data_IF_057150531336
#
_entry.id   IF_057150531336
#
_cell.length_a   1.000
_cell.length_b   1.000
_cell.length_c   1.000
_cell.angle_alpha   90.00
_cell.angle_beta   90.00
_cell.angle_gamma   90.00
#
_symmetry.space_group_name_H-M   'P 1'
#
loop_
_entity.id
_entity.type
_entity.pdbx_description
1 polymer ?
#
# COMPACT_ATOMS: atom_id res chain seq x y z
N UNK A 1 -44.83 13.83 -42.70
CA UNK A 1 -43.64 12.70 -42.94
C UNK A 1 -42.64 13.09 -43.36
N UNK A 2 -42.41 14.07 -43.93
CA UNK A 2 -41.28 14.73 -44.46
C UNK A 2 -39.88 15.02 -43.08
N UNK A 3 -40.67 16.08 -42.24
CA UNK A 3 -39.65 16.84 -41.23
C UNK A 3 -39.48 15.14 -40.00
N UNK A 4 -40.05 14.40 -39.92
CA UNK A 4 -39.71 13.76 -39.06
C UNK A 4 -38.25 12.63 -39.71
N UNK A 5 -37.93 12.44 -40.63
CA UNK A 5 -36.98 11.89 -41.41
C UNK A 5 -35.69 12.82 -41.08
N UNK A 6 -35.90 13.90 -41.56
CA UNK A 6 -34.50 15.45 -41.28
C UNK A 6 -34.21 15.30 -39.92
N UNK A 7 -35.06 15.32 -39.28
CA UNK A 7 -34.43 15.38 -37.60
C UNK A 7 -34.09 14.00 -36.92
N UNK A 8 -34.46 12.57 -37.63
CA UNK A 8 -33.64 11.34 -37.12
C UNK A 8 -32.09 11.12 -37.75
N UNK A 9 -32.19 11.81 -39.20
CA UNK A 9 -31.15 11.83 -39.70
C UNK A 9 -29.86 13.12 -39.13
N UNK A 10 -30.32 14.14 -38.42
CA UNK A 10 -29.87 14.76 -37.85
C UNK A 10 -28.91 14.26 -36.74
N UNK A 11 -29.92 13.42 -35.84
CA UNK A 11 -29.35 12.84 -34.98
C UNK A 11 -28.55 11.74 -35.21
N UNK A 12 -28.85 11.07 -36.18
CA UNK A 12 -27.62 10.06 -36.56
C UNK A 12 -26.26 10.89 -37.26
N UNK A 13 -26.29 11.80 -37.12
CA UNK A 13 -25.26 12.36 -37.76
C UNK A 13 -24.44 12.98 -36.87
N UNK A 14 -25.13 13.71 -35.63
CA UNK A 14 -24.86 14.05 -34.34
C UNK A 14 -24.19 12.73 -33.51
N UNK A 15 -24.43 11.27 -33.68
CA UNK A 15 -24.03 9.99 -33.14
C UNK A 15 -22.60 9.43 -33.73
N UNK A 16 -22.33 9.78 -35.33
CA UNK A 16 -21.41 9.44 -35.71
C UNK A 16 -20.56 10.23 -35.90
N UNK A 17 -20.24 11.65 -35.38
CA UNK A 17 -19.37 12.32 -35.52
C UNK A 17 -18.31 12.64 -34.47
N UNK A 18 -18.48 12.43 -33.14
CA UNK A 18 -17.54 12.40 -32.07
C UNK A 18 -17.58 11.41 -31.35
N UNK A 19 -16.46 10.46 -31.77
CA UNK A 19 -15.66 9.84 -30.66
C UNK A 19 -15.75 10.18 -29.35
N UNK A 20 -16.67 9.22 -28.81
CA UNK A 20 -17.10 9.86 -26.91
C UNK A 20 -15.39 9.16 -26.43
N UNK A 21 -14.50 10.57 -26.14
CA UNK A 21 -13.10 10.22 -25.76
C UNK A 21 -13.10 9.64 -24.49
N UNK A 22 -13.06 8.79 -24.69
CA UNK A 22 -13.01 7.97 -23.08
C UNK A 22 -12.33 8.18 -21.94
N UNK A 23 -12.73 8.83 -20.69
CA UNK A 23 -12.12 9.12 -19.65
C UNK A 23 -10.75 8.14 -19.34
N UNK A 24 -9.76 8.84 -18.96
CA UNK A 24 -8.79 7.75 -18.80
C UNK A 24 -8.15 8.38 -17.45
N UNK A 25 -8.07 7.22 -16.41
CA UNK A 25 -7.10 6.85 -15.33
C UNK A 25 -5.94 6.48 -15.26
N UNK A 26 -4.58 7.05 -15.03
CA UNK A 26 -3.48 6.40 -15.02
C UNK A 26 -2.73 6.32 -13.70
N UNK A 27 -2.30 5.19 -13.29
CA UNK A 27 -1.85 4.94 -11.74
C UNK A 27 -0.34 4.66 -12.30
N UNK A 28 0.84 5.31 -11.95
CA UNK A 28 1.53 5.06 -11.57
C UNK A 28 2.22 4.30 -10.38
N UNK A 29 2.61 3.20 -9.94
CA UNK A 29 2.78 2.82 -8.83
C UNK A 29 3.34 1.51 -8.92
N UNK A 30 4.30 1.09 -7.38
CA UNK A 30 5.07 0.22 -7.63
C UNK A 30 4.02 -1.79 -7.63
N UNK A 31 4.67 -2.42 -8.47
CA UNK A 31 3.96 -3.52 -8.70
C UNK A 31 4.45 -4.76 -7.96
N UNK A 32 4.25 -4.55 -6.92
CA UNK A 32 4.45 -5.71 -5.59
C UNK A 32 4.27 -7.13 -5.54
N UNK A 33 5.05 -8.07 -5.51
CA UNK A 33 5.02 -9.52 -5.19
C UNK A 33 4.92 -9.54 -3.82
N UNK A 34 3.75 -8.79 -3.04
CA UNK A 34 3.23 -9.26 -2.01
C UNK A 34 1.89 -8.52 -1.57
N UNK A 35 1.38 -9.31 -0.55
CA UNK A 35 -0.02 -8.75 -0.15
C UNK A 35 0.47 -7.15 0.65
N UNK A 36 -0.10 -6.21 0.39
CA UNK A 36 0.18 -4.90 1.64
C UNK A 36 -1.16 -4.07 0.67
N UNK A 37 -0.89 -2.86 1.52
CA UNK A 37 -1.82 -2.01 1.29
C UNK A 37 -2.14 -1.03 0.26
N UNK A 38 -0.94 -0.88 -0.30
CA UNK A 38 -0.44 -0.52 -1.39
C UNK A 38 -1.23 -1.04 -3.24
N UNK A 39 -0.65 -1.75 -2.95
CA UNK A 39 -1.14 -2.66 -4.07
C UNK A 39 -2.86 -3.65 -3.90
N UNK A 40 -3.44 -3.76 -2.48
CA UNK A 40 -4.84 -3.81 -2.53
C UNK A 40 -5.63 -2.50 -2.75
N UNK A 41 -5.15 -1.69 -2.24
CA UNK A 41 -6.13 0.25 -2.61
C UNK A 41 -5.70 0.24 -4.29
N UNK A 42 -4.64 -0.17 -5.14
CA UNK A 42 -4.73 -0.03 -6.41
C UNK A 42 -5.50 -1.06 -7.17
N UNK A 43 -5.68 -2.47 -6.38
CA UNK A 43 -7.03 -3.06 -7.45
C UNK A 43 -8.19 -2.82 -6.65
N UNK A 44 -8.33 -1.91 -5.97
CA UNK A 44 -9.61 -1.72 -5.64
C UNK A 44 -9.83 -0.65 -6.37
N UNK A 45 -9.00 0.58 -6.69
CA UNK A 45 -9.43 1.31 -7.31
C UNK A 45 -9.23 1.71 -9.05
N UNK A 46 -8.33 0.52 -9.43
CA UNK A 46 -8.88 -0.47 -10.45
C UNK A 46 -10.37 -0.55 -10.73
N UNK A 47 -10.91 -1.75 -10.24
CA UNK A 47 -12.17 -2.22 -10.60
C UNK A 47 -13.51 -0.89 -9.78
N UNK A 48 -13.12 -0.28 -9.08
CA UNK A 48 -13.72 0.95 -9.24
C UNK A 48 -14.01 1.92 -10.30
N UNK A 49 -13.11 2.46 -10.34
CA UNK A 49 -12.92 3.33 -11.85
C UNK A 49 -13.38 2.68 -12.96
N UNK A 50 -13.52 1.60 -13.06
CA UNK A 50 -13.95 0.48 -14.65
C UNK A 50 -15.10 0.02 -14.32
N UNK A 51 -15.56 0.00 -13.09
CA UNK A 51 -17.36 0.53 -13.37
C UNK A 51 -17.92 1.81 -13.21
N UNK A 52 -17.15 2.64 -13.13
CA UNK A 52 -17.56 4.12 -13.92
C UNK A 52 -17.15 4.25 -15.13
N UNK A 53 -16.79 3.49 -15.52
CA UNK A 53 -17.02 3.23 -17.36
C UNK A 53 -15.67 3.98 -17.70
N UNK A 54 -14.17 4.21 -16.67
CA UNK A 54 -13.00 5.13 -17.09
C UNK A 54 -12.01 4.22 -17.61
N UNK A 55 -11.10 4.11 -19.02
CA UNK A 55 -10.15 3.26 -18.78
C UNK A 55 -8.95 3.49 -18.05
N UNK A 56 -8.63 2.57 -17.48
CA UNK A 56 -7.88 2.86 -16.55
C UNK A 56 -6.65 2.21 -17.13
N UNK A 57 -5.13 2.45 -16.64
CA UNK A 57 -4.16 2.58 -17.11
C UNK A 57 -3.46 2.46 -15.76
N UNK A 58 -2.74 1.19 -15.60
CA UNK A 58 -1.33 1.11 -14.46
C UNK A 58 -0.18 0.99 -14.86
N UNK A 59 0.70 1.76 -14.77
CA UNK A 59 1.90 1.97 -15.30
C UNK A 59 3.16 1.36 -14.25
N UNK A 60 3.44 0.03 -13.65
CA UNK A 60 4.30 -0.68 -12.80
C UNK A 60 5.79 -0.08 -13.35
N UNK A 61 6.53 0.02 -12.06
CA UNK A 61 7.65 0.60 -11.93
C UNK A 61 8.69 -0.52 -11.42
N UNK A 62 8.15 -1.85 -11.55
CA UNK A 62 9.00 -2.61 -11.37
C UNK A 62 8.00 -4.26 -11.94
N UNK A 63 9.03 -4.80 -12.60
CA UNK A 63 8.31 -6.60 -13.07
C UNK A 63 8.00 -7.22 -11.95
N UNK A 64 7.09 -7.36 -11.75
CA UNK A 64 6.33 -8.46 -10.75
C UNK A 64 6.89 -9.93 -11.36
N UNK A 65 6.80 -11.21 -10.78
CA UNK A 65 6.96 -12.00 -11.24
C UNK A 65 5.62 -12.93 -11.30
N UNK A 66 4.88 -12.83 -9.93
CA UNK A 66 3.05 -13.01 -9.61
C UNK A 66 2.71 -11.56 -9.56
N UNK A 67 1.21 -12.02 -9.50
CA UNK A 67 0.19 -11.38 -9.01
C UNK A 67 -0.54 -11.81 -7.53
N UNK A 68 -0.45 -11.50 -6.66
CA UNK A 68 -0.96 -11.70 -5.23
C UNK A 68 -2.19 -11.19 -5.10
N UNK A 69 -3.07 -10.31 -5.56
CA UNK A 69 -3.36 -9.32 -5.58
C UNK A 69 -4.14 -9.34 -6.35
N UNK A 70 -5.56 -10.04 -6.51
CA UNK A 70 -6.66 -9.74 -7.65
C UNK A 70 -6.80 -9.17 -8.00
N UNK A 71 -7.00 -8.92 -9.65
CA UNK A 71 -7.81 -7.37 -10.76
C UNK A 71 -6.40 -7.01 -11.09
N UNK A 72 -4.88 -7.32 -10.78
CA UNK A 72 -3.87 -6.49 -11.41
C UNK A 72 -3.30 -7.61 -12.19
N UNK A 73 -3.98 -8.72 -12.85
CA UNK A 73 -3.04 -9.87 -13.46
C UNK A 73 -3.26 -8.91 -14.93
N UNK A 74 -4.19 -8.38 -15.12
CA UNK A 74 -3.69 -7.57 -16.92
C UNK A 74 -2.58 -6.94 -16.75
N UNK A 75 -2.02 -6.56 -16.34
CA UNK A 75 -1.05 -5.24 -15.66
C UNK A 75 0.36 -6.31 -15.64
N UNK A 76 0.67 -7.26 -15.42
CA UNK A 76 1.39 -8.29 -15.35
C UNK A 76 2.63 -8.02 -16.54
N UNK A 77 2.33 -7.67 -17.54
CA UNK A 77 3.08 -7.53 -18.64
C UNK A 77 4.06 -6.40 -19.25
N UNK A 78 3.43 -5.60 -18.32
CA UNK A 78 3.73 -4.22 -18.58
C UNK A 78 4.62 -3.32 -17.64
N UNK A 79 5.58 -3.23 -17.41
CA UNK A 79 6.52 -2.61 -16.45
C UNK A 79 7.18 -1.90 -17.12
N UNK A 80 8.10 -0.79 -16.19
CA UNK A 80 8.85 0.11 -16.69
C UNK A 80 10.35 -0.36 -16.35
N UNK A 81 11.01 -0.57 -17.50
CA UNK A 81 12.46 -1.23 -17.50
C UNK A 81 13.76 -0.99 -16.63
N UNK A 82 13.26 0.42 -16.20
CA UNK A 82 14.17 1.13 -15.82
C UNK A 82 13.84 1.46 -14.39
N UNK A 83 14.56 2.00 -13.67
CA UNK A 83 14.47 1.93 -11.94
C UNK A 83 14.24 3.49 -12.22
N UNK A 84 12.92 4.07 -11.66
CA UNK A 84 12.69 5.46 -11.52
C UNK A 84 13.33 6.07 -10.45
N UNK A 85 14.38 7.11 -10.60
CA UNK A 85 14.94 7.58 -9.52
C UNK A 85 14.14 8.50 -9.30
N UNK A 86 14.85 9.79 -8.70
CA UNK A 86 14.31 11.27 -8.58
C UNK A 86 15.07 11.83 -10.24
N UNK A 87 13.87 12.52 -10.52
CA UNK A 87 14.16 12.97 -12.49
C UNK A 87 15.42 14.00 -12.86
N UNK A 88 15.93 14.58 -11.43
CA UNK A 88 17.46 15.51 -11.47
C UNK A 88 18.57 14.45 -11.26
N UNK A 89 18.26 13.15 -10.68
CA UNK A 89 19.58 12.01 -11.09
C UNK A 89 19.73 11.79 -12.86
N UNK A 90 18.66 12.28 -13.74
CA UNK A 90 19.30 11.53 -15.25
C UNK A 90 19.49 13.11 -15.79
N UNK A 91 20.36 12.91 -16.80
CA UNK A 91 20.41 13.94 -17.75
C UNK A 91 19.21 14.57 -18.51
N UNK A 92 18.85 15.54 -19.02
CA UNK A 92 17.90 15.91 -20.03
C UNK A 92 17.59 15.01 -20.91
N UNK A 93 17.95 14.89 -22.13
CA UNK A 93 18.02 12.87 -22.61
C UNK A 93 17.19 11.95 -22.34
N UNK A 94 18.35 11.59 -21.37
CA UNK A 94 17.88 10.43 -20.42
C UNK A 94 16.24 10.38 -19.42
N UNK A 95 15.96 11.65 -19.01
CA UNK A 95 15.07 11.95 -18.66
C UNK A 95 13.93 12.00 -19.42
N UNK A 96 13.80 12.83 -20.64
CA UNK A 96 13.12 12.82 -22.18
C UNK A 96 13.15 11.54 -22.49
N UNK A 97 14.09 10.43 -22.79
CA UNK A 97 13.68 8.98 -22.98
C UNK A 97 12.83 8.33 -22.29
N UNK A 98 12.55 8.24 -20.89
CA UNK A 98 11.95 7.47 -19.49
C UNK A 98 10.29 8.72 -19.56
N UNK A 99 10.01 10.11 -19.98
CA UNK A 99 9.23 10.17 -20.07
C UNK A 99 8.09 9.74 -21.36
N UNK A 100 9.02 9.44 -22.83
CA UNK A 100 8.64 9.05 -24.07
C UNK A 100 7.93 7.78 -23.57
N UNK A 101 9.28 7.05 -23.02
CA UNK A 101 8.50 5.45 -22.40
C UNK A 101 7.04 5.74 -21.71
N UNK A 102 7.35 6.33 -20.70
CA UNK A 102 5.70 6.52 -19.83
C UNK A 102 4.55 6.78 -20.64
N UNK A 103 5.15 7.90 -21.69
CA UNK A 103 3.97 8.53 -23.07
C UNK A 103 3.13 7.13 -23.26
N UNK A 104 4.33 6.15 -23.91
CA UNK A 104 3.91 4.87 -24.43
C UNK A 104 2.48 4.25 -24.17
N UNK A 105 2.47 3.91 -22.86
CA UNK A 105 1.44 3.74 -22.47
C UNK A 105 0.14 4.17 -21.97
N UNK A 106 -0.17 5.55 -22.76
CA UNK A 106 -0.98 6.42 -22.59
C UNK A 106 -1.88 6.33 -23.82
N UNK A 107 -2.65 6.35 -23.99
CA UNK A 107 -3.73 6.16 -25.27
C UNK A 107 -3.56 7.72 -26.49
N UNK A 108 -3.68 7.75 -27.41
CA UNK A 108 -3.49 9.03 -28.20
C UNK A 108 -5.14 9.64 -27.95
N UNK A 109 -6.20 8.81 -28.20
CA UNK A 109 -7.36 9.01 -28.76
C UNK A 109 -8.27 8.88 -27.23
N UNK A 110 -7.58 9.64 -25.96
CA UNK A 110 -8.08 10.13 -24.12
C UNK A 110 -9.01 11.15 -24.42
N UNK A 111 -10.28 11.14 -23.80
CA UNK A 111 -11.01 12.52 -23.31
C UNK A 111 -10.13 13.20 -22.08
N UNK A 112 -10.66 13.66 -21.29
CA UNK A 112 -10.20 13.93 -19.94
C UNK A 112 -9.63 12.55 -18.97
N UNK A 113 -8.09 13.30 -18.68
CA UNK A 113 -7.31 12.54 -18.05
C UNK A 113 -6.22 13.13 -16.53
N UNK A 114 -6.43 11.65 -15.94
CA UNK A 114 -6.20 11.60 -14.45
C UNK A 114 -4.96 11.18 -14.44
N UNK A 115 -3.78 11.26 -13.87
CA UNK A 115 -2.57 10.20 -13.04
C UNK A 115 -2.64 11.03 -12.04
N UNK A 116 -2.50 9.74 -11.28
CA UNK A 116 -2.85 9.42 -9.62
C UNK A 116 -1.27 8.48 -9.26
N UNK A 117 -0.31 9.27 -8.28
CA UNK A 117 0.81 8.57 -7.45
C UNK A 117 0.50 8.49 -6.20
N UNK A 118 1.77 7.80 -5.36
CA UNK A 118 1.51 7.74 -4.23
C UNK A 118 2.31 7.65 -3.31
N UNK A 119 3.66 7.55 -3.98
CA UNK A 119 4.88 7.26 -3.54
C UNK A 119 6.09 8.01 -3.70
N UNK A 120 7.19 8.67 -2.84
CA UNK A 120 8.30 9.47 -3.50
C UNK A 120 7.98 9.35 -5.07
N UNK A 121 9.57 8.58 -5.93
CA UNK A 121 9.94 9.04 -7.13
C UNK A 121 8.81 8.94 -7.89
N UNK A 122 7.60 7.80 -8.16
CA UNK A 122 6.43 7.93 -8.67
C UNK A 122 5.76 9.30 -8.84
N UNK A 123 5.59 10.26 -7.84
CA UNK A 123 4.65 11.51 -7.63
C UNK A 123 5.56 12.38 -8.48
N UNK A 124 7.30 12.69 -8.92
CA UNK A 124 7.33 13.29 -9.63
C UNK A 124 7.82 12.88 -11.04
N UNK A 125 7.57 11.41 -11.21
CA UNK A 125 7.25 10.55 -12.80
C UNK A 125 5.60 10.84 -13.11
N UNK A 126 5.17 10.87 -11.91
CA UNK A 126 3.28 11.06 -12.14
C UNK A 126 3.45 12.92 -13.06
N UNK A 127 4.31 14.03 -12.41
CA UNK A 127 4.36 14.92 -12.78
C UNK A 127 4.51 14.91 -13.98
N UNK A 128 5.95 14.56 -14.39
CA UNK A 128 7.00 15.04 -15.51
C UNK A 128 5.72 14.27 -16.89
N UNK A 129 4.98 13.35 -16.74
CA UNK A 129 3.88 12.30 -17.59
C UNK A 129 2.77 13.26 -17.83
N UNK A 130 2.12 14.13 -16.26
CA UNK A 130 1.07 14.84 -16.60
C UNK A 130 1.77 16.20 -17.39
N UNK A 131 2.69 16.49 -17.29
CA UNK A 131 3.49 17.80 -17.96
C UNK A 131 3.52 17.47 -19.43
N UNK A 132 3.90 16.44 -20.03
CA UNK A 132 4.04 15.87 -21.17
C UNK A 132 2.60 15.66 -21.92
N UNK A 133 1.72 15.37 -21.33
CA UNK A 133 0.32 14.95 -21.93
C UNK A 133 -1.00 16.11 -21.69
N UNK A 134 -0.48 16.89 -20.81
CA UNK A 134 -1.75 18.24 -20.11
C UNK A 134 -2.54 17.44 -19.62
N UNK A 135 -2.11 16.41 -18.68
CA UNK A 135 -3.22 15.68 -17.77
C UNK A 135 -3.22 16.59 -16.21
N UNK A 136 -4.07 16.09 -15.64
CA UNK A 136 -4.01 16.22 -14.29
C UNK A 136 -3.21 15.33 -13.40
N UNK A 137 -2.49 15.88 -12.96
CA UNK A 137 -2.01 14.89 -11.27
C UNK A 137 -2.22 14.93 -10.00
N UNK A 138 -2.49 14.41 -9.70
CA UNK A 138 -3.28 14.11 -8.08
C UNK A 138 -2.00 13.21 -7.30
N UNK A 139 -1.75 13.34 -6.03
CA UNK A 139 -0.90 12.96 -5.59
C UNK A 139 -2.10 12.14 -4.09
N UNK A 140 -2.17 10.86 -4.18
CA UNK A 140 -2.63 10.54 -2.93
C UNK A 140 -1.48 9.75 -1.84
N UNK A 141 -0.98 10.37 -0.63
CA UNK A 141 0.33 9.76 -0.37
C UNK A 141 0.08 8.80 0.35
N UNK A 142 0.87 7.39 0.32
CA UNK A 142 0.35 6.29 1.00
C UNK A 142 1.25 5.84 2.22
N UNK A 143 2.40 6.60 2.02
CA UNK A 143 3.40 6.55 2.94
C UNK A 143 3.63 6.76 4.23
N UNK A 144 3.13 5.79 5.48
CA UNK A 144 3.20 6.40 6.64
C UNK A 144 4.54 6.76 7.56
N UNK A 145 5.33 6.51 6.29
CA UNK A 145 6.97 6.60 6.78
C UNK A 145 7.50 7.87 6.47
N UNK A 146 7.92 8.93 7.18
CA UNK A 146 8.47 10.31 6.57
C UNK A 146 9.35 10.04 5.58
N UNK A 147 9.09 10.54 4.70
CA UNK A 147 9.92 10.60 3.48
C UNK A 147 11.18 11.20 3.99
N UNK A 148 12.13 11.09 3.30
CA UNK A 148 13.45 11.52 3.54
C UNK A 148 13.38 13.07 2.80
N UNK A 149 12.48 14.15 3.37
CA UNK A 149 12.80 15.39 2.88
C UNK A 149 13.44 16.27 2.77
N UNK A 150 14.01 16.42 1.21
CA UNK A 150 14.55 17.84 0.78
C UNK A 150 14.14 19.14 0.29
N UNK A 151 14.45 20.38 1.07
CA UNK A 151 13.95 21.85 0.86
C UNK A 151 13.11 21.36 -1.21
N UNK A 152 13.46 21.51 -1.71
CA UNK A 152 13.03 21.24 -3.42
C UNK A 152 12.08 20.21 -2.92
N UNK A 153 11.99 19.04 -2.25
CA UNK A 153 10.97 18.09 -2.11
C UNK A 153 9.62 18.26 -1.77
N UNK A 154 9.77 19.77 -0.20
CA UNK A 154 8.56 20.18 0.25
C UNK A 154 7.91 20.97 -0.53
N UNK A 155 8.97 22.04 -1.51
CA UNK A 155 8.14 22.75 -2.54
C UNK A 155 7.63 22.22 -3.57
N UNK A 156 7.76 20.91 -4.08
CA UNK A 156 6.81 20.34 -4.62
C UNK A 156 6.03 19.21 -3.96
N UNK A 157 5.64 19.38 -2.66
CA UNK A 157 4.31 18.88 -2.14
C UNK A 157 2.92 20.02 -1.64
N UNK A 158 4.36 21.24 -1.47
CA UNK A 158 3.50 22.32 -1.05
C UNK A 158 3.42 23.37 -2.45
N UNK A 159 3.72 23.07 -3.43
CA UNK A 159 2.93 23.00 -4.88
C UNK A 159 1.66 22.28 -5.06
N UNK A 160 1.31 20.88 -4.90
CA UNK A 160 0.72 20.60 -4.64
C UNK A 160 -0.26 20.76 -3.91
N UNK A 161 -0.09 20.82 -2.99
CA UNK A 161 -1.25 21.14 -1.45
C UNK A 161 -1.81 22.39 -1.98
N UNK A 162 -1.21 23.96 -2.23
CA UNK A 162 -1.67 25.04 -2.61
C UNK A 162 -2.58 24.71 -3.74
N UNK A 163 -2.85 23.86 -4.55
CA UNK A 163 -3.39 23.39 -5.65
C UNK A 163 -4.77 22.52 -5.49
N UNK A 164 -4.42 22.28 -4.16
CA UNK A 164 -5.29 21.03 -3.72
C UNK A 164 -5.71 19.90 -4.65
N UNK A 165 -3.92 19.70 -5.03
CA UNK A 165 -3.67 18.15 -5.48
C UNK A 165 -2.99 17.24 -5.25
N UNK A 166 -2.99 17.50 -3.21
CA UNK A 166 -2.08 16.65 -2.44
C UNK A 166 -3.51 16.17 -1.15
N UNK A 167 -3.28 15.04 -1.22
CA UNK A 167 -4.15 14.31 0.23
C UNK A 167 -3.06 13.34 0.56
N UNK A 168 -3.24 12.64 1.91
CA UNK A 168 -2.73 12.05 2.73
C UNK A 168 -3.49 10.50 3.26
N UNK A 169 -3.30 9.69 3.51
CA UNK A 169 -4.19 8.60 3.93
C UNK A 169 -4.60 9.01 5.59
N UNK A 170 -3.83 9.96 6.12
CA UNK A 170 -4.00 10.36 7.46
C UNK A 170 -3.79 11.57 7.61
N UNK A 171 -4.32 12.23 8.93
CA UNK A 171 -3.66 13.72 9.18
C UNK A 171 -2.46 13.80 9.74
N UNK A 172 -1.97 12.47 10.79
CA UNK A 172 -0.90 12.68 10.99
C UNK A 172 0.74 12.15 9.70
N UNK A 173 -0.18 11.61 8.30
CA UNK A 173 1.27 11.54 7.46
C UNK A 173 0.88 12.67 6.76
N UNK A 174 -0.03 13.93 6.72
CA UNK A 174 0.11 15.41 6.03
C UNK A 174 1.45 15.61 7.06
N UNK A 175 0.84 15.96 8.40
CA UNK A 175 1.01 16.72 9.08
C UNK A 175 2.62 16.31 9.04
N UNK A 176 2.79 15.39 9.15
CA UNK A 176 4.87 14.45 9.16
C UNK A 176 5.39 15.09 7.39
N UNK A 177 4.26 14.97 6.78
CA UNK A 177 4.97 15.74 5.38
C UNK A 177 5.57 16.87 5.48
N UNK A 178 5.10 17.45 6.13
CA UNK A 178 5.28 19.01 6.42
C UNK A 178 6.25 19.62 7.36
N UNK A 179 6.31 18.35 8.19
CA UNK A 179 7.59 18.62 9.41
C UNK A 179 8.60 19.70 9.54
N UNK A 180 8.64 20.61 10.16
CA UNK A 180 9.97 21.72 10.27
C UNK A 180 10.22 22.34 8.94
N UNK A 181 8.89 22.50 7.80
CA UNK A 181 8.35 23.70 6.97
C UNK A 181 7.17 24.12 6.89
N UNK A 182 6.40 23.45 7.16
CA UNK A 182 4.82 24.19 7.47
C UNK A 182 4.15 23.37 8.94
N UNK A 183 3.53 24.45 9.44
CA UNK A 183 2.70 23.39 10.46
C UNK A 183 1.36 23.75 10.15
N UNK A 184 0.50 22.31 10.00
CA UNK A 184 -1.32 22.44 9.53
C UNK A 184 -1.72 21.95 10.47
N UNK A 185 -2.92 22.80 10.76
CA UNK A 185 -3.71 21.44 11.67
C UNK A 185 -4.77 20.72 11.11
N UNK A 186 -5.40 20.49 11.86
CA UNK A 186 -6.16 18.77 11.70
C UNK A 186 -7.15 19.11 10.29
N UNK A 187 -7.96 20.55 10.53
CA UNK A 187 -8.61 21.28 9.14
C UNK A 187 -8.23 21.32 8.07
N UNK A 188 -6.96 21.61 8.19
CA UNK A 188 -6.16 21.95 6.57
C UNK A 188 -5.54 21.31 6.33
N UNK A 189 -5.91 19.86 6.67
CA UNK A 189 -5.36 18.05 6.42
C UNK A 189 -6.20 17.42 5.41
N UNK A 190 -5.59 17.72 4.17
CA UNK A 190 -6.73 17.02 3.16
C UNK A 190 -6.08 15.07 3.47
N UNK A 191 -7.17 14.54 4.20
CA UNK A 191 -6.72 13.17 4.54
C UNK A 191 -8.14 12.19 4.31
N UNK A 192 -7.56 10.95 3.25
CA UNK A 192 -8.31 10.62 2.84
C UNK A 192 -8.04 8.97 2.75
N UNK A 193 -9.62 8.62 3.05
CA UNK A 193 -9.35 6.85 3.39
C UNK A 193 -9.52 6.38 2.71
N UNK A 194 -8.11 4.63 2.91
CA UNK A 194 -7.62 4.08 1.82
C UNK A 194 -8.59 3.20 1.76
N UNK A 195 -9.52 2.09 1.13
CA UNK A 195 -9.40 0.87 1.21
C UNK A 195 -8.46 0.23 0.31
N UNK A 196 -7.30 -0.17 1.37
CA UNK A 196 -6.18 -0.77 1.62
C UNK A 196 -5.97 -2.13 2.35
N UNK A 197 -7.37 -2.53 2.73
CA UNK A 197 -7.32 -3.85 3.98
C UNK A 197 -7.68 -4.90 3.02
N UNK A 198 -6.58 -6.39 3.72
CA UNK A 198 -7.01 -7.15 2.98
C UNK A 198 -8.47 -8.13 3.01
N UNK A 199 -9.29 -8.58 2.34
CA UNK A 199 -10.39 -8.99 2.06
C UNK A 199 -10.25 -10.44 3.05
N UNK A 200 -11.60 -11.38 2.93
CA UNK A 200 -12.08 -12.16 3.72
C UNK A 200 -12.43 -12.94 2.65
N UNK A 201 -12.52 -14.58 2.37
CA UNK A 201 -12.93 -15.40 1.44
C UNK A 201 -13.25 -16.89 2.34
N UNK A 202 -14.29 -17.14 1.88
CA UNK A 202 -14.59 -18.81 2.39
C UNK A 202 -13.91 -19.62 1.17
N UNK A 203 -12.91 -20.16 1.15
CA UNK A 203 -12.09 -21.46 0.31
C UNK A 203 -11.62 -22.04 1.27
N UNK A 204 -11.02 -23.22 0.63
CA UNK A 204 -10.01 -24.37 1.02
C UNK A 204 -8.74 -23.66 0.80
N UNK A 205 -8.30 -23.79 1.83
CA UNK A 205 -6.49 -23.70 1.53
C UNK A 205 -6.04 -24.51 2.66
N UNK A 206 -4.62 -25.56 2.11
CA UNK A 206 -4.04 -26.41 2.39
C UNK A 206 -3.49 -25.75 4.63
N UNK A 207 -3.63 -24.91 4.36
CA UNK A 207 -3.11 -24.31 5.89
C UNK A 207 -4.38 -24.34 7.11
N UNK A 208 -5.77 -24.86 6.41
CA UNK A 208 -6.70 -25.40 7.52
C UNK A 208 -6.58 -26.46 7.77
N UNK A 209 -6.02 -27.49 7.34
CA UNK A 209 -5.43 -28.72 7.64
C UNK A 209 -4.14 -28.92 8.74
N UNK A 210 -3.29 -28.06 8.28
CA UNK A 210 -2.27 -27.86 8.99
C UNK A 210 -2.03 -27.21 10.13
N UNK A 211 -3.21 -26.41 10.78
CA UNK A 211 -3.38 -25.90 11.64
C UNK A 211 -4.00 -26.94 13.18
N UNK A 212 -3.36 -27.45 13.94
CA UNK A 212 -3.83 -28.34 14.52
C UNK A 212 -4.73 -27.77 15.70
N UNK A 213 -5.04 -28.55 16.36
CA UNK A 213 -6.05 -28.09 17.95
C UNK A 213 -5.24 -28.51 18.99
N UNK A 214 -4.57 -26.96 19.69
CA UNK A 214 -3.92 -27.30 20.47
C UNK A 214 -4.72 -26.44 21.91
N UNK A 215 -4.17 -26.17 22.99
CA UNK A 215 -4.33 -25.25 24.07
C UNK A 215 -4.62 -24.37 24.09
N UNK A 216 -3.78 -23.20 22.90
CA UNK A 216 -4.42 -22.25 22.36
C UNK A 216 -3.16 -21.60 20.78
N UNK A 217 -4.19 -21.07 20.31
CA UNK A 217 -3.52 -20.65 18.97
C UNK A 217 -3.81 -19.32 18.65
N UNK A 218 -2.69 -18.59 18.53
CA UNK A 218 -2.41 -17.33 18.25
C UNK A 218 -2.14 -16.79 16.84
N UNK A 219 -2.87 -15.89 16.45
CA UNK A 219 -2.55 -15.76 15.04
C UNK A 219 -1.91 -13.88 15.09
N UNK A 220 -1.27 -14.15 13.72
CA UNK A 220 -0.60 -12.70 13.63
C UNK A 220 -0.89 -12.32 11.85
N UNK A 221 -1.57 -11.28 11.51
CA UNK A 221 -1.74 -10.78 10.28
C UNK A 221 -0.84 -9.46 9.81
N UNK A 222 0.33 -9.81 8.67
CA UNK A 222 0.83 -9.02 8.28
C UNK A 222 1.78 -8.85 7.68
N UNK A 223 2.83 -8.29 7.37
CA UNK A 223 4.30 -8.60 6.43
C UNK A 223 5.25 -8.70 7.81
N UNK A 224 6.27 -9.53 7.89
CA UNK A 224 7.07 -10.06 8.85
C UNK A 224 8.16 -8.78 9.32
N UNK A 225 8.21 -7.62 8.10
CA UNK A 225 9.12 -6.36 7.62
C UNK A 225 8.08 -5.23 8.76
N UNK A 226 6.91 -5.69 9.51
CA UNK A 226 6.97 -4.13 9.94
C UNK A 226 7.82 -3.99 11.15
N UNK A 227 7.75 -2.56 11.22
CA UNK A 227 8.73 -2.20 12.83
C UNK A 227 8.46 -2.72 13.90
N UNK A 228 6.76 -2.94 14.02
CA UNK A 228 6.42 -3.40 15.12
C UNK A 228 6.27 -5.37 15.13
N UNK A 229 6.59 -5.72 14.59
CA UNK A 229 6.34 -6.93 14.33
C UNK A 229 7.64 -8.31 15.76
N UNK A 230 8.54 -7.46 15.77
CA UNK A 230 10.08 -7.71 16.69
C UNK A 230 9.22 -7.79 17.98
N UNK A 231 8.65 -6.82 18.18
CA UNK A 231 7.91 -6.30 19.65
C UNK A 231 6.72 -7.81 19.63
N UNK A 232 6.10 -8.20 18.79
CA UNK A 232 5.20 -8.59 18.72
C UNK A 232 5.63 -10.43 18.78
N UNK A 233 6.68 -10.72 18.35
CA UNK A 233 7.02 -11.65 18.48
C UNK A 233 7.59 -12.14 19.83
N UNK A 234 8.75 -11.06 20.33
CA UNK A 234 9.09 -11.59 21.46
C UNK A 234 7.96 -11.25 23.05
N UNK A 235 6.60 -10.85 23.05
CA UNK A 235 5.75 -11.05 23.34
C UNK A 235 4.95 -11.99 23.56
N UNK A 236 4.84 -12.85 22.40
CA UNK A 236 4.50 -13.88 22.00
C UNK A 236 5.15 -15.12 22.79
N UNK A 237 6.60 -14.68 22.59
CA UNK A 237 7.70 -15.51 23.55
C UNK A 237 7.38 -15.62 25.01
N UNK A 238 7.48 -14.71 25.15
CA UNK A 238 7.18 -14.65 27.01
C UNK A 238 5.78 -14.90 27.26
N UNK A 239 4.79 -14.91 26.22
CA UNK A 239 3.65 -15.87 26.85
C UNK A 239 3.97 -17.11 26.53
N UNK A 240 4.33 -17.17 25.26
CA UNK A 240 5.06 -19.27 25.42
C UNK A 240 5.67 -19.49 26.71
N UNK A 241 6.60 -18.60 27.15
CA UNK A 241 7.19 -19.18 28.26
C UNK A 241 6.58 -19.41 29.60
N UNK A 242 5.89 -18.44 29.74
CA UNK A 242 4.95 -18.55 31.42
C UNK A 242 3.96 -19.27 31.00
N UNK A 243 3.61 -20.10 30.03
CA UNK A 243 2.61 -21.02 29.52
C UNK A 243 3.53 -22.89 29.25
N UNK A 244 4.45 -22.72 29.75
CA UNK A 244 4.97 -23.92 29.14
C UNK A 244 5.00 -25.55 29.42
N UNK A 245 3.63 -25.34 30.14
CA UNK A 245 3.01 -26.92 30.33
C UNK A 245 1.45 -27.04 29.30
N UNK A 246 1.43 -26.13 28.31
CA UNK A 246 0.85 -25.42 27.43
C UNK A 246 1.07 -26.24 25.59
N UNK A 247 0.27 -26.43 25.12
CA UNK A 247 0.96 -26.93 23.72
C UNK A 247 0.41 -25.53 23.09
N UNK A 248 1.09 -24.86 22.36
CA UNK A 248 0.62 -23.40 21.85
C UNK A 248 0.69 -23.95 19.88
N UNK A 249 0.23 -23.11 19.18
CA UNK A 249 0.54 -23.08 17.94
C UNK A 249 0.23 -21.16 17.77
N UNK A 250 1.39 -20.88 17.19
CA UNK A 250 1.06 -19.63 16.64
C UNK A 250 1.26 -19.44 15.12
N UNK A 251 0.59 -18.61 14.34
CA UNK A 251 0.29 -18.52 13.39
C UNK A 251 0.57 -17.41 12.50
N UNK A 252 1.52 -17.16 11.60
CA UNK A 252 1.77 -15.97 10.96
C UNK A 252 1.08 -15.61 9.79
N UNK A 253 -0.01 -15.41 8.85
CA UNK A 253 -0.39 -15.32 8.04
C UNK A 253 0.03 -13.47 7.47
N UNK A 254 0.84 -14.17 6.65
CA UNK A 254 1.71 -13.03 6.14
C UNK A 254 3.41 -14.06 5.33
N UNK A 255 3.97 -12.88 4.91
CA UNK A 255 4.94 -13.26 4.33
C UNK A 255 5.98 -11.93 4.53
N UNK A 256 7.44 -12.48 4.26
CA UNK A 256 8.57 -11.14 4.37
C UNK A 256 9.12 -11.31 2.50
N UNK A 257 9.61 -10.51 2.06
CA UNK A 257 10.68 -9.84 1.13
C UNK A 257 11.60 -11.02 1.13
N UNK A 258 12.01 -11.30 1.87
CA UNK A 258 13.37 -11.68 1.55
C UNK A 258 13.60 -13.74 3.11
N UNK A 259 13.80 -14.57 2.23
CA UNK A 259 13.65 -16.03 3.11
C UNK A 259 14.32 -15.86 4.31
N UNK A 260 15.64 -15.00 4.86
CA UNK A 260 15.76 -14.89 5.76
C UNK A 260 15.14 -14.76 7.34
N UNK A 261 14.09 -13.53 6.50
CA UNK A 261 13.93 -12.88 7.86
C UNK A 261 12.08 -13.60 8.46
N UNK A 262 11.77 -15.08 7.34
CA UNK A 262 11.12 -16.01 8.14
C UNK A 262 11.69 -17.03 8.67
N UNK A 263 13.48 -17.30 8.45
CA UNK A 263 14.34 -18.24 8.93
C UNK A 263 14.87 -17.86 10.29
N UNK A 264 14.67 -16.33 10.71
CA UNK A 264 15.15 -15.69 11.88
C UNK A 264 13.85 -15.77 12.80
N UNK A 265 13.02 -15.64 12.09
CA UNK A 265 11.72 -15.83 12.83
C UNK A 265 11.85 -17.33 13.51
N UNK A 266 11.64 -18.28 12.76
CA UNK A 266 11.76 -20.43 13.23
C UNK A 266 12.73 -20.08 14.11
N UNK A 267 13.87 -19.46 14.20
CA UNK A 267 14.55 -19.64 15.01
C UNK A 267 14.52 -18.87 16.47
N UNK A 268 13.96 -17.92 16.09
CA UNK A 268 13.36 -17.64 17.88
C UNK A 268 12.73 -18.33 18.32
N UNK A 269 11.89 -19.18 18.02
CA UNK A 269 11.11 -20.16 18.49
C UNK A 269 11.74 -21.68 18.97
N UNK A 270 12.97 -21.64 18.32
CA UNK A 270 13.34 -23.01 18.65
C UNK A 270 13.68 -23.59 20.11
N UNK A 271 13.36 -22.59 20.71
CA UNK A 271 14.38 -23.25 22.00
C UNK A 271 13.07 -23.68 22.80
N UNK A 272 11.38 -23.54 22.43
CA UNK A 272 10.12 -23.45 22.98
C UNK A 272 9.68 -25.07 22.21
N UNK A 273 9.90 -25.80 23.46
CA UNK A 273 9.51 -27.45 23.10
C UNK A 273 8.25 -27.47 22.60
N UNK A 274 6.95 -26.33 23.60
CA UNK A 274 5.68 -26.51 23.99
C UNK A 274 4.92 -25.84 22.49
N UNK A 275 5.80 -24.57 21.69
CA UNK A 275 5.13 -24.40 20.60
C UNK A 275 5.44 -24.91 18.79
N UNK A 276 4.49 -24.46 18.24
CA UNK A 276 4.45 -24.97 16.86
C UNK A 276 4.35 -23.79 16.03
N UNK A 277 5.00 -23.26 14.91
CA UNK A 277 4.66 -22.04 14.48
C UNK A 277 4.52 -22.82 13.04
N UNK A 278 3.68 -21.22 12.02
CA UNK A 278 3.55 -21.70 11.01
C UNK A 278 3.36 -20.43 10.37
N UNK A 279 4.47 -20.20 9.41
CA UNK A 279 4.33 -18.93 8.27
C UNK A 279 3.40 -19.44 7.08
N UNK A 280 2.42 -18.63 7.04
CA UNK A 280 1.48 -19.28 5.42
C UNK A 280 2.29 -18.49 4.34
N UNK A 281 3.28 -17.19 4.44
CA UNK A 281 3.44 -16.64 3.39
C UNK A 281 1.93 -16.26 2.95
N UNK A 282 2.33 -14.60 1.67
CA UNK A 282 1.27 -14.35 1.33
C UNK A 282 -0.24 -14.80 0.74
N UNK A 283 -0.65 -14.11 1.65
CA UNK A 283 -2.65 -14.69 0.93
C UNK A 283 -2.96 -13.60 0.99
N UNK A 284 -4.19 -13.35 -0.32
CA UNK A 284 -5.20 -12.82 -0.61
C UNK A 284 -6.48 -13.44 -1.53
N UNK A 285 -7.30 -13.03 -1.11
CA UNK A 285 -7.89 -12.99 0.17
C UNK A 285 -7.59 -13.92 1.15
N UNK A 286 -7.77 -13.32 2.59
CA UNK A 286 -7.25 -14.49 3.60
C UNK A 286 -8.46 -15.54 3.62
N UNK A 287 -8.10 -17.09 4.04
CA UNK A 287 -9.36 -18.06 4.31
C UNK A 287 -9.35 -18.03 5.67
N UNK A 288 -11.28 -17.66 5.70
CA UNK A 288 -11.86 -17.43 6.64
C UNK A 288 -11.83 -18.63 7.95
N UNK A 289 -11.94 -19.81 7.48
CA UNK A 289 -11.72 -21.18 7.92
C UNK A 289 -10.72 -21.51 8.69
N UNK A 290 -9.41 -20.52 8.12
CA UNK A 290 -8.02 -20.72 8.85
C UNK A 290 -7.81 -19.84 10.02
N UNK A 291 -8.74 -18.24 9.85
CA UNK A 291 -8.73 -17.55 10.65
C UNK A 291 -9.22 -18.06 11.71
N UNK A 292 -10.71 -18.69 11.88
CA UNK A 292 -11.46 -18.70 12.90
C UNK A 292 -10.77 -20.27 13.90
N UNK A 293 -9.79 -20.93 13.46
CA UNK A 293 -8.96 -21.47 14.05
C UNK A 293 -7.93 -20.95 15.04
N UNK A 294 -8.26 -19.34 15.27
CA UNK A 294 -7.27 -19.32 16.56
C UNK A 294 -8.14 -18.59 17.53
N UNK A 295 -8.02 -18.15 18.44
CA UNK A 295 -8.28 -17.84 19.96
C UNK A 295 -8.29 -16.40 19.86
N UNK A 296 -6.94 -15.77 19.33
CA UNK A 296 -6.64 -14.23 19.68
C UNK A 296 -5.57 -14.07 18.11
N UNK A 297 -5.56 -12.82 17.48
CA UNK A 297 -5.06 -11.89 16.54
C UNK A 297 -3.83 -10.95 17.40
N UNK A 298 -3.10 -10.38 17.67
CA UNK A 298 -2.38 -9.66 17.53
C UNK A 298 -1.85 -8.74 16.27
N UNK A 299 -2.66 -7.89 16.04
CA UNK A 299 -1.79 -7.44 14.36
C UNK A 299 -2.53 -5.66 14.63
N UNK A 300 -1.60 -4.85 13.78
CA UNK A 300 -2.12 -3.56 13.28
C UNK A 300 -3.03 -3.13 12.40
N UNK A 301 -3.48 -2.04 12.51
CA UNK A 301 -4.56 -1.29 11.96
C UNK A 301 -5.20 -2.21 11.18
N UNK A 302 -5.31 -1.94 9.78
CA UNK A 302 -6.08 -2.91 9.21
C UNK A 302 -6.19 -4.62 9.00
N UNK A 303 -5.11 -5.15 9.63
CA UNK A 303 -4.66 -6.26 9.34
C UNK A 303 -5.85 -7.14 11.31
N UNK A 304 -6.04 -6.37 12.15
CA UNK A 304 -6.60 -6.52 13.01
C UNK A 304 -7.91 -6.21 12.72
N UNK A 305 -8.54 -5.34 12.27
CA UNK A 305 -10.07 -5.35 11.66
C UNK A 305 -10.16 -6.43 10.77
N UNK A 306 -9.30 -7.37 9.96
CA UNK A 306 -9.86 -8.64 9.22
C UNK A 306 -9.92 -9.56 10.07
N UNK A 307 -9.05 -9.86 10.84
CA UNK A 307 -9.59 -10.75 11.85
C UNK A 307 -10.31 -10.49 13.03
N UNK A 308 -10.84 -9.29 13.55
CA UNK A 308 -12.13 -9.03 14.34
C UNK A 308 -13.60 -9.14 13.30
N UNK A 309 -13.32 -9.19 11.79
CA UNK A 309 -14.40 -9.74 10.82
C UNK A 309 -14.30 -11.00 10.83
N UNK A 310 -13.39 -11.65 11.00
CA UNK A 310 -13.75 -13.24 11.23
C UNK A 310 -14.39 -13.75 11.79
N UNK A 311 -14.60 -13.05 13.15
CA UNK A 311 -15.49 -13.32 14.32
C UNK A 311 -14.05 -13.56 15.61
N UNK A 312 -13.32 -13.43 15.52
CA UNK A 312 -11.57 -14.32 16.31
C UNK A 312 -11.47 -12.46 16.78
N UNK A 313 -11.21 -12.72 18.25
CA UNK A 313 -10.67 -11.51 19.27
C UNK A 313 -9.50 -11.34 18.51
N UNK A 314 -9.19 -9.60 18.39
CA UNK A 314 -8.11 -8.93 17.82
C UNK A 314 -7.65 -7.96 18.68
N UNK A 315 -6.39 -8.15 19.01
CA UNK A 315 -5.82 -6.74 20.19
C UNK A 315 -5.19 -6.42 18.93
N UNK A 316 -5.54 -4.82 18.93
CA UNK A 316 -4.55 -4.09 17.54
C UNK A 316 -3.38 -3.49 18.29
N UNK A 317 -2.27 -3.15 17.64
CA UNK A 317 -1.66 -2.74 18.42
C UNK A 317 -0.60 -1.14 17.45
N UNK A 318 -0.77 -0.43 17.95
CA UNK A 318 -0.06 1.03 17.11
C UNK A 318 1.21 1.00 16.66
N UNK A 319 0.49 1.92 15.76
CA UNK A 319 1.64 1.75 14.23
C UNK A 319 3.07 2.21 15.09
N UNK A 320 2.68 3.66 16.02
CA UNK A 320 3.66 4.42 16.17
C UNK A 320 4.23 4.14 17.40
N UNK A 321 3.57 4.01 18.70
CA UNK A 321 4.13 3.77 19.52
C UNK A 321 4.40 2.28 20.40
N UNK A 322 3.63 1.52 19.33
CA UNK A 322 3.79 -0.06 19.32
C UNK A 322 3.15 -0.61 20.66
N UNK A 323 2.43 -0.48 21.15
CA UNK A 323 2.05 -0.39 22.41
C UNK A 323 0.81 -1.28 22.25
N UNK A 324 -0.12 -1.72 22.68
CA UNK A 324 -1.51 -2.29 22.65
C UNK A 324 -2.49 -1.21 22.89
N UNK A 325 -3.36 -0.73 21.64
CA UNK A 325 -4.67 0.21 21.70
C UNK A 325 -5.80 -0.90 22.58
N UNK A 326 -5.61 -1.90 22.84
CA UNK A 326 -6.85 -2.71 23.11
C UNK A 326 -7.45 -3.39 22.21
N UNK A 327 -8.40 -4.65 22.21
CA UNK A 327 -9.41 -5.50 21.98
C UNK A 327 -10.32 -4.69 21.03
N UNK A 328 -10.04 -4.37 19.86
CA UNK A 328 -10.99 -4.09 18.85
C UNK A 328 -12.79 -4.55 18.89
N UNK A 329 -13.65 -3.47 19.47
CA UNK A 329 -14.90 -3.85 19.63
C UNK A 329 -16.02 -3.87 18.62
N UNK A 330 -15.40 -2.78 17.02
CA UNK A 330 -15.86 -2.78 16.42
C UNK A 330 -14.93 -2.19 14.85
N UNK A 331 -15.53 -1.63 13.49
CA UNK A 331 -14.61 -1.80 12.56
C UNK A 331 -14.17 -0.26 12.69
N UNK A 332 -14.75 0.51 13.33
CA UNK A 332 -14.01 1.75 13.70
C UNK A 332 -12.61 1.68 14.56
N UNK A 333 -11.53 2.63 13.98
CA UNK A 333 -10.32 2.54 14.88
C UNK A 333 -10.48 3.22 15.61
N UNK A 334 -11.34 3.39 16.95
CA UNK A 334 -11.48 4.45 17.58
C UNK A 334 -11.78 3.81 19.20
N UNK A 335 -12.71 2.34 18.93
CA UNK A 335 -13.41 1.91 20.07
C UNK A 335 -12.72 0.15 20.61
N UNK A 336 -12.42 0.47 21.38
CA UNK A 336 -10.97 -0.71 22.26
C UNK A 336 -11.74 -1.29 23.49
N UNK A 337 -11.22 -2.09 24.06
CA UNK A 337 -11.62 -2.68 25.14
C UNK A 337 -10.33 -2.49 25.76
N UNK A 338 -9.87 -2.11 27.52
CA UNK A 338 -8.57 -2.44 27.85
C UNK A 338 -8.20 -3.44 28.69
N UNK A 339 -7.28 -4.00 28.89
CA UNK A 339 -6.62 -5.06 29.55
C UNK A 339 -6.42 -4.51 30.84
N UNK A 340 -7.31 -5.33 32.03
CA UNK A 340 -7.24 -4.47 33.43
C UNK A 340 -6.14 -4.83 33.96
N UNK A 341 -5.22 -5.66 33.69
CA UNK A 341 -4.24 -6.68 34.08
C UNK A 341 -2.91 -5.87 33.66
N UNK A 342 -2.91 -5.52 32.46
CA UNK A 342 -1.62 -4.80 32.15
C UNK A 342 -2.17 -4.27 30.86
N UNK A 343 -0.73 -3.67 30.53
CA UNK A 343 -0.89 -2.82 28.92
C UNK A 343 0.46 -3.48 28.01
N UNK A 344 0.93 -4.71 28.38
CA UNK A 344 1.77 -5.71 27.51
C UNK A 344 1.01 -6.38 26.62
N UNK A 345 1.23 -6.51 25.33
CA UNK A 345 0.62 -7.86 24.49
C UNK A 345 0.74 -9.10 24.77
N UNK A 346 1.18 -9.62 25.62
CA UNK A 346 1.39 -10.55 27.02
C UNK A 346 0.27 -10.66 27.95
N UNK A 347 0.33 -9.68 28.05
CA UNK A 347 -0.83 -9.33 29.08
C UNK A 347 -2.46 -9.80 28.87
N UNK A 348 -2.77 -8.90 27.59
CA UNK A 348 -3.74 -9.34 27.01
C UNK A 348 -3.89 -10.50 26.25
N UNK A 349 -2.98 -11.60 26.05
CA UNK A 349 -2.95 -12.76 25.76
C UNK A 349 -3.61 -13.55 26.93
N UNK A 350 -2.59 -13.58 28.18
CA UNK A 350 -3.12 -13.81 29.21
C UNK A 350 -4.53 -13.94 29.67
N UNK A 351 -5.10 -12.35 29.87
CA UNK A 351 -6.34 -12.27 30.28
C UNK A 351 -7.24 -12.79 29.00
N UNK A 352 -7.24 -13.16 27.72
CA UNK A 352 -8.42 -13.75 26.51
C UNK A 352 -8.18 -15.09 26.94
N UNK A 353 -6.99 -15.81 26.86
CA UNK A 353 -6.17 -17.13 26.38
C UNK A 353 -6.59 -17.84 28.17
N UNK A 354 -6.18 -17.36 29.14
CA UNK A 354 -5.92 -17.64 30.33
C UNK A 354 -7.23 -17.86 31.62
N UNK A 355 -7.40 -16.04 31.44
CA UNK A 355 -8.95 -16.36 32.26
C UNK A 355 -9.90 -16.07 31.77
N UNK A 356 -9.70 -16.33 30.27
CA UNK A 356 -11.28 -16.62 29.42
C UNK A 356 -12.21 -15.37 29.05
N UNK A 357 -11.47 -13.90 29.32
CA UNK A 357 -12.22 -12.69 29.36
C UNK A 357 -11.41 -11.95 28.53
N UNK A 358 -11.95 -10.84 27.47
CA UNK A 358 -13.73 -10.39 27.64
C UNK A 358 -14.15 -11.36 26.97
N UNK A 359 -15.84 -11.51 27.45
CA UNK A 359 -16.82 -12.17 26.81
C UNK A 359 -17.30 -11.54 25.72
N UNK A 360 -17.00 -11.05 24.62
CA UNK A 360 -17.39 -9.50 23.87
C UNK A 360 -18.13 -10.81 22.85
N UNK A 361 -19.66 -10.10 22.40
CA UNK A 361 -20.24 -10.56 21.47
C UNK A 361 -19.16 -10.31 19.84
N UNK A 362 -18.93 -11.41 19.42
CA UNK A 362 -18.27 -11.04 18.18
C UNK A 362 -19.17 -10.57 16.90
N UNK A 363 -18.18 -10.04 15.50
CA UNK A 363 -18.54 -9.30 14.77
C UNK A 363 -19.04 -10.59 13.62
N UNK A 364 -20.46 -10.94 13.62
CA UNK A 364 -21.25 -12.48 12.93
C UNK A 364 -20.96 -11.81 10.81
N UNK A 365 -20.13 -12.58 10.93
CA UNK A 365 -19.94 -12.86 9.05
C UNK A 365 -19.04 -12.01 8.00
N UNK A 366 -19.00 -12.39 7.40
CA UNK A 366 -18.58 -11.49 6.03
C UNK A 366 -19.75 -10.85 5.30
N UNK A 367 -19.48 -9.43 5.51
CA UNK A 367 -20.30 -8.71 4.43
C UNK A 367 -20.09 -8.37 3.41
N UNK A 368 -19.83 -8.90 2.02
CA UNK A 368 -18.93 -8.81 1.08
C UNK A 368 -19.78 -7.46 0.22
N UNK A 369 -20.93 -7.20 0.06
CA UNK A 369 -22.01 -6.33 -0.03
C UNK A 369 -21.56 -4.86 0.50
N UNK A 370 -21.58 -5.26 1.76
CA UNK A 370 -21.14 -4.06 2.62
C UNK A 370 -19.95 -3.82 2.77
N UNK A 371 -18.92 -4.64 2.32
CA UNK A 371 -17.48 -4.57 2.00
C UNK A 371 -17.15 -3.55 1.04
N UNK A 372 -17.62 -4.06 -0.04
CA UNK A 372 -17.62 -3.30 -1.58
C UNK A 372 -18.33 -1.81 -1.23
N UNK A 373 -19.25 -1.56 -0.65
CA UNK A 373 -19.95 -0.29 -0.62
C UNK A 373 -19.51 0.31 0.17
N UNK A 374 -18.31 0.05 1.15
CA UNK A 374 -17.39 0.71 1.76
C UNK A 374 -16.08 1.17 1.28
N UNK A 375 -15.47 0.62 -0.31
CA UNK A 375 -14.61 0.88 -0.93
C UNK A 375 -15.34 1.51 -2.03
N UNK A 376 -16.54 1.52 -1.89
CA UNK A 376 -17.12 2.77 -3.42
C UNK A 376 -17.05 4.13 -2.49
N UNK A 377 -17.76 4.29 -1.10
CA UNK A 377 -18.01 5.31 -0.32
C UNK A 377 -16.36 6.14 -0.46
N UNK A 378 -15.22 5.29 -0.28
CA UNK A 378 -13.61 5.55 0.02
C UNK A 378 -13.72 6.49 -1.50
N UNK A 379 -13.53 5.72 -2.41
CA UNK A 379 -13.69 6.19 -3.77
C UNK A 379 -14.45 7.34 -4.21
N UNK A 380 -15.68 7.51 -3.93
CA UNK A 380 -16.34 8.90 -4.36
C UNK A 380 -15.38 9.96 -3.32
N UNK A 381 -15.53 9.58 -2.47
CA UNK A 381 -14.57 10.87 -2.04
C UNK A 381 -13.39 11.38 -2.55
N UNK A 382 -12.60 10.40 -3.06
CA UNK A 382 -11.46 10.99 -3.93
C UNK A 382 -11.79 11.14 -4.94
N UNK A 383 -12.48 11.01 -5.55
CA UNK A 383 -12.80 11.24 -6.70
C UNK A 383 -13.71 13.08 -6.80
N UNK A 384 -14.97 13.66 -5.42
CA UNK A 384 -14.96 14.49 -4.70
C UNK A 384 -13.86 15.58 -4.55
N UNK A 385 -12.77 15.05 -4.02
CA UNK A 385 -11.20 15.73 -3.99
C UNK A 385 -10.73 15.96 -5.45
N UNK A 386 -11.15 14.85 -6.20
CA UNK A 386 -10.34 15.31 -7.41
C UNK A 386 -11.42 16.45 -8.75
N UNK A 387 -12.09 16.40 -8.07
CA UNK A 387 -12.88 17.72 -8.82
C UNK A 387 -13.42 18.52 -8.11
N UNK A 388 -12.82 18.97 -6.90
CA UNK A 388 -12.89 20.18 -6.20
C UNK A 388 -10.95 20.78 -6.57
N UNK A 389 -10.04 19.70 -6.58
CA UNK A 389 -8.71 20.42 -6.97
C UNK A 389 -9.03 21.16 -8.90
N UNK A 390 -7.62 21.71 -8.49
CA UNK A 390 -7.39 23.15 -9.73
C UNK A 390 -7.53 22.43 -10.78
N UNK A 391 -8.48 23.35 -11.46
CA UNK A 391 -9.12 22.72 -12.79
C UNK A 391 -8.34 23.08 -13.92
N UNK A 392 -7.41 24.61 -13.54
CA UNK A 392 -6.31 24.57 -14.84
C UNK A 392 -5.14 24.07 -14.53
N UNK A 393 -4.82 22.98 -15.52
CA UNK A 393 -3.29 22.34 -15.21
C UNK A 393 -2.25 23.43 -15.31
N UNK A 394 -1.29 23.27 -14.26
CA UNK A 394 -0.02 23.44 -13.80
C UNK A 394 1.00 22.88 -13.19
N UNK A 395 2.20 22.74 -13.71
CA UNK A 395 3.23 21.61 -13.43
C UNK A 395 4.12 22.36 -12.82
N UNK A 396 4.87 21.38 -11.90
CA UNK A 396 6.04 21.98 -10.93
C UNK A 396 7.69 21.70 -11.37
N UNK A 397 8.13 22.96 -11.78
CA UNK A 397 9.53 22.73 -12.21
C UNK A 397 10.19 21.71 -11.48
N UNK A 398 10.37 20.26 -11.99
CA UNK A 398 11.03 19.48 -11.40
C UNK A 398 12.87 19.38 -11.36
N UNK A 399 12.95 20.83 -12.05
CA UNK A 399 14.55 21.09 -12.08
C UNK A 399 15.19 21.66 -10.71
N UNK A 400 14.21 21.95 -10.17
CA UNK A 400 14.07 22.43 -8.69
C UNK A 400 14.47 21.62 -7.23
N UNK A 401 13.91 20.17 -7.39
CA UNK A 401 14.03 19.11 -6.80
C UNK A 401 15.55 18.87 -6.94
N UNK A 402 16.08 18.86 -5.22
CA UNK A 402 17.54 18.90 -5.35
C UNK A 402 17.80 17.42 -5.47
N UNK A 403 19.56 17.25 -5.26
CA UNK A 403 20.11 15.90 -5.24
C UNK A 403 21.19 15.77 -3.98
N UNK A 404 21.09 14.91 -3.44
CA UNK A 404 22.37 14.70 -2.65
C UNK A 404 24.08 14.15 -3.23
N UNK A 405 24.13 14.28 -2.50
CA UNK A 405 26.15 14.04 -2.98
C UNK A 405 26.12 12.71 -3.75
N UNK A 406 25.20 11.89 -3.02
CA UNK A 406 24.99 10.37 -3.54
C UNK A 406 23.94 10.22 -4.31
N UNK A 407 23.37 11.15 -4.97
CA UNK A 407 22.61 10.95 -5.66
C UNK A 407 23.41 11.85 -6.83
N UNK A 408 24.27 12.74 -6.98
CA UNK A 408 25.03 13.26 -8.00
C UNK A 408 25.72 12.19 -8.81
N UNK A 409 26.74 11.76 -7.70
CA UNK A 409 27.45 10.33 -8.20
C UNK A 409 26.24 9.09 -9.16
N UNK A 410 25.12 9.08 -8.53
CA UNK A 410 24.19 7.95 -9.64
C UNK A 410 24.41 8.56 -10.27
N UNK A 411 24.44 9.71 -10.82
CA UNK A 411 23.84 10.70 -12.44
C UNK A 411 24.90 10.46 -13.11
N UNK A 412 26.33 10.76 -12.39
CA UNK A 412 27.22 10.28 -13.05
C UNK A 412 28.10 9.00 -14.01
N UNK A 413 27.45 8.10 -12.97
CA UNK A 413 27.77 6.88 -13.28
C UNK A 413 26.55 6.25 -14.38
N UNK A 414 25.50 6.54 -13.97
CA UNK A 414 24.52 6.48 -14.95
C UNK A 414 24.83 7.02 -16.47
N UNK A 415 26.08 8.23 -16.76
CA UNK A 415 25.94 9.16 -17.80
C UNK A 415 26.86 8.43 -18.53
N UNK A 416 27.54 7.60 -17.46
CA UNK A 416 29.31 6.81 -18.24
C UNK A 416 28.28 5.84 -18.92
N UNK A 417 27.47 4.80 -17.79
CA UNK A 417 27.55 3.52 -18.69
C UNK A 417 26.95 3.20 -19.28
N UNK A 418 24.96 4.58 -19.06
CA UNK A 418 23.92 4.08 -19.89
C UNK A 418 22.65 3.86 -19.18
N UNK A 419 21.64 4.02 -19.71
CA UNK A 419 20.89 3.69 -18.50
C UNK A 419 20.70 1.62 -18.66
N UNK A 420 20.52 1.18 -19.72
CA UNK A 420 20.82 0.04 -19.74
C UNK A 420 21.96 -0.96 -18.88
N UNK A 421 22.72 -0.67 -19.34
CA UNK A 421 24.48 -1.23 -18.22
C UNK A 421 23.64 -0.53 -17.24
N UNK A 422 23.52 0.68 -16.60
CA UNK A 422 23.86 1.07 -15.26
C UNK A 422 22.35 0.20 -14.59
N UNK A 423 21.19 0.62 -15.10
CA UNK A 423 20.12 -0.50 -14.66
C UNK A 423 20.05 -2.02 -14.19
N UNK A 424 20.94 -2.80 -15.21
CA UNK A 424 21.50 -4.26 -15.12
C UNK A 424 22.61 -4.22 -14.01
N UNK A 425 23.09 -3.50 -13.95
CA UNK A 425 24.42 -3.72 -13.02
C UNK A 425 24.00 -3.21 -11.51
N UNK A 426 22.77 -2.33 -11.54
CA UNK A 426 22.33 -2.10 -10.15
C UNK A 426 21.35 -2.92 -9.87
N UNK A 427 21.02 -3.90 -10.34
CA UNK A 427 20.28 -5.05 -10.37
C UNK A 427 21.09 -6.02 -9.51
N UNK A 428 22.39 -6.22 -9.87
CA UNK A 428 23.03 -7.20 -9.56
C UNK A 428 23.82 -6.74 -7.90
N UNK A 429 24.03 -8.23 -7.19
CA UNK A 429 24.48 -8.01 -6.07
C UNK A 429 25.63 -7.44 -6.08
N UNK A 430 26.48 -7.60 -6.75
CA UNK A 430 27.97 -7.33 -7.12
C UNK A 430 28.10 -5.27 -7.00
N UNK A 431 27.01 -5.13 -7.75
CA UNK A 431 27.08 -3.75 -7.55
C UNK A 431 26.65 -2.77 -6.37
N UNK A 432 25.90 -3.58 -5.27
CA UNK A 432 25.61 -3.48 -3.75
C UNK A 432 26.63 -3.34 -3.20
N UNK A 433 27.69 -4.53 -3.34
CA UNK A 433 28.54 -4.83 -2.67
C UNK A 433 29.97 -3.41 -3.14
N UNK A 434 30.28 -3.61 -4.48
CA UNK A 434 31.25 -2.57 -4.88
C UNK A 434 30.69 -1.03 -4.55
N UNK A 435 29.26 -0.72 -4.53
CA UNK A 435 28.59 0.72 -4.23
C UNK A 435 28.85 1.21 -2.61
N UNK A 436 29.36 -0.01 -1.49
CA UNK A 436 28.76 0.18 -0.16
C UNK A 436 30.67 -0.34 0.15
N UNK A 437 31.62 -0.67 -0.59
CA UNK A 437 32.94 -0.59 -0.31
C UNK A 437 33.53 0.68 -0.65
N UNK A 438 32.69 1.67 -1.93
CA UNK A 438 32.65 3.08 -2.58
C UNK A 438 32.53 3.71 -1.25
N UNK A 439 31.50 3.19 -0.80
CA UNK A 439 30.89 4.79 0.65
C UNK A 439 32.12 4.52 2.01
N UNK A 440 32.65 3.07 1.76
CA UNK A 440 33.64 3.20 3.42
C UNK A 440 34.67 3.99 2.81
N UNK A 441 35.55 4.23 1.69
CA UNK A 441 36.65 5.14 1.41
C UNK A 441 36.22 6.87 1.33
N UNK A 442 35.17 7.20 1.80
CA UNK A 442 34.49 8.29 1.73
C UNK A 442 34.30 8.90 3.33
N UNK A 443 34.00 8.14 4.09
CA UNK A 443 33.94 8.41 5.33
C UNK A 443 35.22 8.39 6.48
#
# INVERSE_FOLDING_TARGET
MKNIFEDLQSCYYLFVIYPILMKTYIIICGFADVVAGGPIYYANKVRYMEQLGWQVIVIPTNKGKKVLVRGMEKFLGSYVPFILDSPNEYYRKQREELVDYLESFVPKDRGETIIETGTDYTNYWGEALAERIHAKHIVIFLDEQNPRVTEGVIEFYKFKYDREELACISIPVMQNLFKGYLTLEADECCALQCACTNTLDDYEHKINSLIPKSDYNIGYIGRLEKPFFSIIVDEFISFCKRNGRKKITVVFFGGAFEQKTVDALEDKFKSLSNVRIFVTGYLFPLPIAALRKMDVFVSGAGSARVAAKAGVLSVQVDMLSYEPLGIMLDYTFTNYKKCPIGNKISDYLYWILVHKEPKLPLPLGVNYKKDWDFVCECFEEHLKFIEQSSSKPAYYDLSKLGISSKQKMRKIFRSILGLKLYNSLRKNKIYLSLWNCLQKFKS
#
